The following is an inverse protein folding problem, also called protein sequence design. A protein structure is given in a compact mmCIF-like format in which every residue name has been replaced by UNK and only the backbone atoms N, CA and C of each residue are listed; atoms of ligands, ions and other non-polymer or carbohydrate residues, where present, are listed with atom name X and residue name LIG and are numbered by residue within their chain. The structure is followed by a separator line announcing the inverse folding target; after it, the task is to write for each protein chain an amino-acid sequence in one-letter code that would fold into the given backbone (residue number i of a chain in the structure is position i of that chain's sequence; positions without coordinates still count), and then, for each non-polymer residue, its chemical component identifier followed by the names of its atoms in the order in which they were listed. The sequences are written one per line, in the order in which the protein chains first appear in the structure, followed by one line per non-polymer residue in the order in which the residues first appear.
data_IF_962794154999
#
_entry.id   IF_962794154999
#
_cell.length_a   1.000
_cell.length_b   1.000
_cell.length_c   1.000
_cell.angle_alpha   90.00
_cell.angle_beta   90.00
_cell.angle_gamma   90.00
#
_symmetry.space_group_name_H-M   'P 1'
#
loop_
_entity.id
_entity.type
_entity.pdbx_description
1 polymer ?
#
# COMPACT_ATOMS: atom_id res chain seq x y z
N UNK A 1 43.06 17.38 -5.15
CA UNK A 1 43.31 15.96 -4.84
C UNK A 1 41.74 15.58 -4.36
N UNK A 2 40.75 15.87 -4.78
CA UNK A 2 40.22 14.17 -4.91
C UNK A 2 39.92 13.52 -4.35
N UNK A 3 38.40 14.17 -3.84
CA UNK A 3 37.96 12.81 -3.16
C UNK A 3 36.51 13.61 -3.29
N UNK A 4 35.38 13.44 -4.46
CA UNK A 4 34.24 12.54 -4.35
C UNK A 4 33.34 12.62 -3.45
N UNK A 5 32.39 13.49 -3.60
CA UNK A 5 30.98 12.52 -3.28
C UNK A 5 30.54 11.29 -2.80
N UNK A 6 30.81 10.85 -1.82
CA UNK A 6 30.10 9.48 -1.19
C UNK A 6 28.65 9.90 -1.58
N UNK A 7 28.23 9.71 -2.77
CA UNK A 7 26.78 9.23 -2.27
C UNK A 7 26.35 7.82 -1.15
N UNK A 8 26.37 7.83 0.04
CA UNK A 8 25.99 7.04 0.80
C UNK A 8 24.50 6.47 -0.10
N UNK A 9 24.93 5.29 -0.85
CA UNK A 9 23.91 4.56 -1.39
C UNK A 9 23.79 3.70 0.11
N UNK A 10 22.82 4.38 1.08
CA UNK A 10 22.24 3.68 1.68
C UNK A 10 20.90 2.84 1.50
N UNK A 11 21.50 1.36 1.85
CA UNK A 11 20.54 0.06 1.61
C UNK A 11 18.92 0.49 2.62
N UNK A 12 19.43 1.25 3.71
CA UNK A 12 18.69 1.53 4.85
C UNK A 12 17.50 1.65 4.50
N UNK A 13 16.93 2.80 3.30
CA UNK A 13 15.34 3.20 2.92
C UNK A 13 14.94 1.97 2.21
N UNK A 14 15.60 0.94 1.19
CA UNK A 14 15.27 -0.30 0.90
C UNK A 14 15.14 -1.60 2.14
N UNK A 15 16.03 -1.69 3.50
CA UNK A 15 15.83 -2.36 4.63
C UNK A 15 14.47 -2.19 5.03
N UNK A 16 14.69 -1.12 5.33
CA UNK A 16 13.19 -0.23 6.01
C UNK A 16 11.98 -0.59 5.53
N UNK A 17 12.02 -1.05 4.13
CA UNK A 17 10.80 -1.17 2.99
C UNK A 17 10.41 -2.54 3.29
N UNK A 18 11.62 -3.28 3.51
CA UNK A 18 11.39 -5.03 3.42
C UNK A 18 11.27 -5.44 4.68
N UNK A 19 11.40 -4.38 5.66
CA UNK A 19 11.26 -5.45 6.95
C UNK A 19 9.88 -5.23 7.41
N UNK A 20 8.97 -4.53 7.01
CA UNK A 20 7.41 -5.33 7.05
C UNK A 20 6.60 -6.86 6.32
N UNK A 21 7.76 -6.67 4.93
CA UNK A 21 7.59 -7.93 4.67
C UNK A 21 8.38 -9.17 4.80
N UNK A 22 8.96 -9.03 5.50
CA UNK A 22 10.26 -10.20 6.30
C UNK A 22 9.28 -10.31 7.54
N UNK A 23 8.92 -9.86 7.96
CA UNK A 23 7.99 -9.72 9.55
C UNK A 23 6.60 -10.82 9.34
N UNK A 24 5.93 -9.77 7.80
CA UNK A 24 4.72 -10.51 7.55
C UNK A 24 4.93 -11.88 7.19
N UNK A 25 6.14 -12.33 6.79
CA UNK A 25 6.62 -13.81 6.47
C UNK A 25 6.13 -14.37 7.76
N UNK A 26 6.56 -14.54 8.87
CA UNK A 26 6.53 -15.11 10.38
C UNK A 26 4.82 -15.07 10.48
N UNK A 27 4.54 -14.18 10.30
CA UNK A 27 2.71 -14.53 10.10
C UNK A 27 1.95 -14.98 9.30
N UNK A 28 2.56 -15.38 7.91
CA UNK A 28 2.19 -15.66 7.05
C UNK A 28 2.77 -17.71 6.71
N UNK A 29 3.55 -18.25 8.17
CA UNK A 29 3.23 -19.82 8.32
C UNK A 29 2.14 -20.46 8.47
N UNK A 30 1.03 -20.09 7.98
CA UNK A 30 -0.48 -20.44 7.74
C UNK A 30 -0.73 -20.23 6.37
N UNK A 31 -0.55 -19.94 6.02
CA UNK A 31 -0.54 -19.38 4.18
C UNK A 31 0.46 -20.44 3.55
N UNK A 32 0.10 -21.97 3.74
CA UNK A 32 0.87 -23.20 3.40
C UNK A 32 0.20 -22.98 1.79
N UNK A 33 -0.04 -22.55 1.05
CA UNK A 33 -0.44 -22.72 -0.45
C UNK A 33 0.06 -21.51 -1.16
N UNK A 34 0.50 -21.43 -2.22
CA UNK A 34 1.06 -20.50 -2.78
C UNK A 34 0.01 -19.51 -3.58
N UNK A 35 -1.32 -20.04 -3.24
CA UNK A 35 -2.48 -18.96 -3.83
C UNK A 35 -2.97 -17.68 -2.48
N UNK A 36 -2.74 -18.45 -1.48
CA UNK A 36 -2.18 -17.70 0.22
C UNK A 36 -1.27 -16.60 0.51
N UNK A 37 -0.19 -17.24 -0.26
CA UNK A 37 1.11 -16.34 -0.27
C UNK A 37 0.53 -15.13 -0.97
N UNK A 38 0.32 -15.25 -2.61
CA UNK A 38 -0.13 -14.29 -3.23
C UNK A 38 -1.03 -13.52 -3.13
N UNK A 39 -2.58 -13.75 -2.80
CA UNK A 39 -3.82 -13.08 -1.72
C UNK A 39 -3.22 -12.21 -0.61
N UNK A 40 -1.85 -12.71 0.16
CA UNK A 40 -1.60 -11.92 0.91
C UNK A 40 -0.68 -10.61 0.36
N UNK A 41 0.36 -11.01 -0.68
CA UNK A 41 0.72 -10.11 -0.62
C UNK A 41 0.23 -8.83 -1.75
N UNK A 42 -0.85 -9.39 -2.24
CA UNK A 42 -1.82 -8.25 -3.06
C UNK A 42 -1.97 -7.30 -1.97
N UNK A 43 -2.43 -7.46 -0.70
CA UNK A 43 -3.41 -6.76 0.24
C UNK A 43 -2.34 -5.92 0.80
N UNK A 44 -1.41 -6.43 1.05
CA UNK A 44 0.05 -5.86 2.09
C UNK A 44 0.36 -4.76 0.44
N UNK A 45 0.88 -5.14 -0.43
CA UNK A 45 1.01 -3.73 -1.81
C UNK A 45 -0.45 -2.74 -1.41
N UNK A 46 -1.72 -3.06 -1.65
CA UNK A 46 -2.40 -2.13 -1.12
C UNK A 46 -2.26 -1.07 0.04
N UNK A 47 -2.09 -1.61 1.08
CA UNK A 47 -2.22 -1.50 2.37
C UNK A 47 -0.99 -0.31 2.23
N UNK A 48 0.30 -0.30 2.00
CA UNK A 48 1.61 -0.04 1.66
C UNK A 48 1.35 1.31 0.38
N UNK A 49 0.49 1.18 0.06
CA UNK A 49 -0.27 1.78 -1.43
C UNK A 49 -0.79 2.88 -0.54
N UNK A 50 -1.73 3.02 0.20
CA UNK A 50 -2.71 3.68 0.77
C UNK A 50 -1.99 5.06 1.94
N UNK A 51 -1.21 4.07 2.75
CA UNK A 51 0.33 4.36 2.95
C UNK A 51 1.29 5.55 2.84
N UNK A 52 1.55 5.14 1.90
CA UNK A 52 2.02 6.34 0.78
C UNK A 52 1.22 7.38 0.33
N UNK A 53 0.04 7.22 0.39
CA UNK A 53 -1.10 8.37 -0.15
C UNK A 53 -1.43 8.78 0.90
N UNK A 54 -0.79 8.75 2.25
CA UNK A 54 -0.84 9.37 3.73
C UNK A 54 -2.80 9.26 4.06
N UNK A 55 -3.55 7.63 3.61
CA UNK A 55 -4.54 7.41 3.93
C UNK A 55 -4.76 6.86 5.03
N UNK A 56 -6.07 7.13 6.20
CA UNK A 56 -6.22 6.18 7.00
C UNK A 56 -7.08 4.77 6.34
N UNK A 57 -5.80 3.75 6.84
CA UNK A 57 -5.77 2.21 6.00
C UNK A 57 -7.33 1.47 6.79
N UNK A 58 -7.63 1.86 7.67
CA UNK A 58 -9.06 0.93 7.41
C UNK A 58 -10.28 1.65 6.85
N UNK A 59 -10.54 3.13 7.24
CA UNK A 59 -10.95 3.72 6.18
C UNK A 59 -11.20 3.41 4.80
N UNK A 60 -9.66 3.57 4.46
CA UNK A 60 -9.90 3.38 2.83
C UNK A 60 -10.28 1.68 2.02
N UNK A 61 -9.73 0.61 3.44
CA UNK A 61 -10.15 -0.35 2.78
C UNK A 61 -11.95 -0.87 2.78
N UNK A 62 -12.22 -0.28 4.01
CA UNK A 62 -13.73 -0.58 3.72
C UNK A 62 -14.37 -0.07 2.41
N UNK A 63 -13.83 1.64 2.46
CA UNK A 63 -14.22 2.05 1.54
C UNK A 63 -14.00 1.13 -0.01
N UNK A 64 -12.66 0.48 -0.40
CA UNK A 64 -12.60 0.23 -1.42
C UNK A 64 -13.65 -1.43 -1.66
N UNK A 65 -13.62 -2.02 -0.65
CA UNK A 65 -14.38 -3.35 -0.56
C UNK A 65 -15.70 -3.00 -0.77
N UNK A 66 -16.68 -1.97 -0.33
CA UNK A 66 -17.90 -1.57 -0.29
C UNK A 66 -17.84 -0.86 -1.97
N UNK A 67 -17.05 -0.19 -2.19
CA UNK A 67 -17.22 0.14 -3.89
C UNK A 67 -16.76 -0.31 -4.75
N UNK A 68 -16.39 -1.53 -4.62
CA UNK A 68 -15.77 -2.50 -5.30
C UNK A 68 -16.81 -3.34 -6.18
N UNK A 69 -17.91 -3.74 -4.88
CA UNK A 69 -19.02 -4.37 -4.94
C UNK A 69 -19.89 -3.72 -5.85
N UNK A 70 -19.85 -2.62 -6.13
CA UNK A 70 -20.66 -1.68 -6.84
C UNK A 70 -20.29 -1.41 -8.21
N UNK A 71 -19.03 -1.37 -8.62
CA UNK A 71 -18.58 -1.03 -9.93
C UNK A 71 -18.01 -2.19 -10.85
N UNK A 72 -18.36 -1.88 -12.25
CA UNK A 72 -18.03 -3.07 -13.22
C UNK A 72 -16.90 -3.04 -13.64
N UNK A 73 -15.56 -3.79 -12.83
CA UNK A 73 -14.20 -3.97 -13.13
C UNK A 73 -13.77 -3.78 -14.15
N UNK A 74 -14.68 -3.55 -15.47
CA UNK A 74 -14.51 -3.18 -16.80
C UNK A 74 -14.09 -1.75 -17.37
N UNK A 75 -14.62 -1.16 -16.53
CA UNK A 75 -15.22 0.66 -16.61
C UNK A 75 -14.09 0.77 -15.63
N UNK A 76 -12.84 1.47 -16.56
CA UNK A 76 -11.63 1.87 -16.18
C UNK A 76 -11.75 3.34 -15.18
N UNK A 77 -12.45 3.99 -15.62
CA UNK A 77 -12.72 5.21 -15.20
C UNK A 77 -13.50 5.16 -13.58
N UNK A 78 -14.47 4.39 -13.08
CA UNK A 78 -14.84 3.81 -12.43
C UNK A 78 -13.54 3.30 -11.24
N UNK A 79 -13.12 2.63 -11.59
CA UNK A 79 -12.26 2.04 -10.90
C UNK A 79 -10.64 2.94 -10.62
N UNK A 80 -10.57 3.26 -11.72
CA UNK A 80 -9.25 4.51 -11.23
C UNK A 80 -9.98 6.03 -10.40
N UNK A 81 -11.04 5.84 -10.26
CA UNK A 81 -11.48 6.63 -9.09
C UNK A 81 -11.30 6.22 -7.67
N UNK A 82 -11.10 4.89 -7.55
CA UNK A 82 -11.48 4.24 -6.27
C UNK A 82 -9.75 3.85 -5.77
N UNK A 83 -9.03 4.40 -6.94
CA UNK A 83 -7.37 4.47 -6.21
C UNK A 83 -6.69 5.15 -5.36
N UNK A 84 -5.78 4.90 -4.82
CA UNK A 84 -5.38 5.76 -3.62
C UNK A 84 -4.87 7.39 -3.64
N UNK A 85 -4.36 7.00 -5.05
CA UNK A 85 -3.96 8.66 -5.56
C UNK A 85 -5.43 9.27 -5.82
N UNK A 86 -6.29 9.01 -5.70
CA UNK A 86 -7.67 9.84 -7.12
C UNK A 86 -8.18 10.58 -6.32
N UNK A 87 -7.98 11.95 -6.87
CA UNK A 87 -8.67 12.98 -6.18
C UNK A 87 -10.20 12.91 -5.73
N UNK A 88 -11.05 12.32 -6.31
CA UNK A 88 -12.54 11.26 -5.33
C UNK A 88 -12.35 11.16 -4.46
N UNK A 89 -11.76 10.59 -3.77
CA UNK A 89 -11.36 9.98 -2.41
C UNK A 89 -11.48 11.11 -1.37
N UNK A 90 -12.72 10.75 -0.45
CA UNK A 90 -13.23 11.38 0.59
C UNK A 90 -12.09 11.25 1.39
N UNK A 91 -12.41 13.19 2.27
CA UNK A 91 -11.69 13.77 2.68
C UNK A 91 -11.11 13.04 4.30
N UNK A 92 -12.18 12.48 4.71
CA UNK A 92 -12.41 11.80 5.89
C UNK A 92 -11.45 10.34 6.02
N UNK A 93 -10.51 10.24 4.89
CA UNK A 93 -10.30 8.68 4.92
C UNK A 93 -8.71 9.64 4.69
N UNK A 94 -8.50 10.80 4.72
CA UNK A 94 -6.99 11.71 4.77
C UNK A 94 -6.74 11.76 5.94
N UNK A 95 -5.45 10.86 6.52
CA UNK A 95 -4.84 11.57 7.76
C UNK A 95 -4.95 12.79 7.75
N UNK A 96 -5.03 13.61 8.36
CA UNK A 96 -5.07 14.84 9.22
C UNK A 96 -3.84 15.04 10.07
N UNK A 97 -3.16 15.59 9.11
CA UNK A 97 -1.90 16.94 9.33
C UNK A 97 -2.36 17.50 10.52
N UNK A 98 -1.71 16.70 11.58
CA UNK A 98 -1.83 17.55 13.27
C UNK A 98 -0.78 19.19 12.72
N UNK A 99 -1.29 19.94 12.94
CA UNK A 99 -0.53 21.37 13.23
C UNK A 99 0.73 21.57 14.38
#
# INVERSE_FOLDING_TARGET
MFYWMVLEVDNNAAVRAIKPFVIGRKNFIFANTAKGATYSANIYSIVETAKANKLVIERYLVYLFDNLSKIDVSDRESLEALMPWSEKIPENMKIKDRP
#
